data_IF_025578613974
#
_entry.id   IF_025578613974
#
_cell.length_a   1.000
_cell.length_b   1.000
_cell.length_c   1.000
_cell.angle_alpha   90.00
_cell.angle_beta   90.00
_cell.angle_gamma   90.00
#
_symmetry.space_group_name_H-M   'P 1'
#
loop_
_entity.id
_entity.type
_entity.pdbx_description
1 polymer ?
#
# COMPACT_ATOMS: atom_id res chain seq x y z
N UNK A 1 0.12 -2.05 -18.22
CA UNK A 1 -0.40 -2.78 -17.03
C UNK A 1 -2.10 -2.50 -17.10
N UNK A 2 -2.31 -1.18 -17.01
CA UNK A 2 -3.85 -0.70 -16.81
C UNK A 2 -5.07 -1.51 -18.08
N UNK A 3 -4.44 -1.54 -19.22
CA UNK A 3 -5.36 -2.56 -20.09
C UNK A 3 -5.58 -3.78 -20.00
N UNK A 4 -4.22 -4.70 -19.29
CA UNK A 4 -4.43 -6.06 -19.13
C UNK A 4 -4.96 -6.01 -17.74
N UNK A 5 -5.34 -5.44 -16.64
CA UNK A 5 -5.78 -5.62 -15.44
C UNK A 5 -7.29 -5.04 -15.77
N UNK A 6 -7.64 -4.01 -16.71
CA UNK A 6 -9.10 -4.00 -17.24
C UNK A 6 -9.83 -5.41 -18.27
N UNK A 7 -8.67 -5.99 -18.72
CA UNK A 7 -9.60 -7.31 -18.94
C UNK A 7 -9.55 -8.46 -17.63
N UNK A 8 -9.04 -8.56 -16.74
CA UNK A 8 -9.02 -9.32 -15.73
C UNK A 8 -10.23 -8.54 -14.91
N UNK A 9 -10.49 -7.68 -14.28
CA UNK A 9 -10.82 -6.61 -13.69
C UNK A 9 -12.20 -5.68 -13.90
N UNK A 10 -13.49 -5.71 -14.25
CA UNK A 10 -14.42 -5.14 -14.43
C UNK A 10 -14.67 -3.37 -14.03
N UNK A 11 -14.11 -3.72 -12.14
CA UNK A 11 -14.19 -2.82 -11.14
C UNK A 11 -12.72 -2.74 -11.02
N UNK A 12 -12.21 -1.54 -10.53
CA UNK A 12 -11.18 -0.95 -9.63
C UNK A 12 -12.47 -0.45 -8.55
N UNK A 13 -11.25 -0.68 -7.06
CA UNK A 13 -11.58 0.46 -6.05
C UNK A 13 -11.04 0.95 -5.49
N UNK A 14 -10.94 2.28 -4.73
CA UNK A 14 -10.00 3.25 -4.46
C UNK A 14 -8.49 3.09 -4.14
N UNK A 15 -8.74 2.00 -3.18
CA UNK A 15 -6.92 2.15 -3.02
C UNK A 15 -6.16 0.86 -3.68
N UNK A 16 -6.89 -0.09 -5.41
CA UNK A 16 -6.43 -0.54 -6.44
C UNK A 16 -6.15 0.61 -7.07
N UNK A 17 -6.98 1.98 -7.15
CA UNK A 17 -6.38 2.79 -8.18
C UNK A 17 -5.19 3.77 -7.80
N UNK A 18 -4.54 3.50 -6.64
CA UNK A 18 -3.50 4.35 -6.14
C UNK A 18 -2.60 3.29 -6.44
N UNK A 19 -2.61 2.00 -6.51
CA UNK A 19 -1.91 1.36 -6.50
C UNK A 19 -1.20 1.86 -8.34
N UNK A 20 -1.86 2.26 -9.31
CA UNK A 20 -1.50 2.22 -10.43
C UNK A 20 -0.04 3.37 -9.80
N UNK A 21 -0.30 4.24 -9.55
CA UNK A 21 0.88 5.21 -8.81
C UNK A 21 1.98 4.69 -8.52
N UNK A 22 1.78 3.71 -7.67
CA UNK A 22 3.03 2.68 -7.13
C UNK A 22 3.35 2.20 -8.23
N UNK A 23 2.90 1.53 -9.32
CA UNK A 23 3.38 0.78 -10.58
C UNK A 23 4.66 1.99 -10.88
N UNK A 24 3.78 3.23 -11.22
CA UNK A 24 4.73 4.34 -12.06
C UNK A 24 6.10 4.50 -11.42
N UNK A 25 6.22 4.83 -10.10
CA UNK A 25 7.32 4.53 -9.40
C UNK A 25 8.30 3.78 -9.32
N UNK A 26 7.57 2.54 -9.30
CA UNK A 26 8.34 1.16 -9.35
C UNK A 26 9.31 0.88 -11.04
N UNK A 27 8.52 1.68 -11.64
CA UNK A 27 9.05 1.47 -13.20
C UNK A 27 9.55 2.55 -13.33
N UNK A 28 9.66 3.48 -13.03
CA UNK A 28 10.82 4.31 -12.95
C UNK A 28 12.32 4.21 -12.44
N UNK A 29 11.90 3.98 -11.07
CA UNK A 29 13.01 2.99 -10.30
C UNK A 29 14.07 2.07 -11.06
N UNK A 30 13.28 1.26 -11.59
CA UNK A 30 13.88 0.44 -13.11
C UNK A 30 14.79 1.28 -14.06
N UNK A 31 14.29 2.22 -14.39
CA UNK A 31 14.38 2.76 -15.35
C UNK A 31 15.67 3.28 -15.10
N UNK A 32 16.09 4.11 -13.92
CA UNK A 32 16.64 4.95 -13.52
C UNK A 32 18.29 4.16 -13.06
N UNK A 33 18.12 3.20 -12.36
CA UNK A 33 19.06 1.98 -12.00
C UNK A 33 19.64 1.48 -13.09
N UNK A 34 19.12 1.18 -14.66
CA UNK A 34 19.22 0.59 -15.86
C UNK A 34 19.97 1.81 -16.59
N UNK A 35 19.36 3.00 -16.35
CA UNK A 35 19.85 4.30 -17.24
C UNK A 35 21.29 4.65 -16.92
N UNK A 36 21.13 4.86 -15.28
CA UNK A 36 22.71 5.18 -14.49
C UNK A 36 23.94 4.05 -15.12
N UNK A 37 23.73 2.69 -15.11
CA UNK A 37 24.30 1.47 -15.41
C UNK A 37 25.01 2.31 -16.96
N UNK A 38 24.19 2.00 -17.31
CA UNK A 38 24.17 2.16 -19.21
C UNK A 38 25.54 3.24 -19.37
N UNK A 39 24.80 4.49 -18.51
CA UNK A 39 25.35 5.65 -18.88
C UNK A 39 26.72 5.53 -18.81
N UNK A 40 27.12 4.81 -17.14
CA UNK A 40 28.58 4.41 -16.55
C UNK A 40 29.13 3.67 -17.66
N UNK A 41 29.01 2.95 -18.00
CA UNK A 41 29.71 1.77 -19.05
C UNK A 41 29.71 2.85 -20.34
N UNK A 42 29.16 3.56 -20.92
CA UNK A 42 29.11 4.39 -22.22
C UNK A 42 30.46 5.42 -22.10
N UNK A 43 30.77 5.37 -20.35
CA UNK A 43 31.45 6.79 -20.63
C UNK A 43 33.08 5.68 -20.26
N UNK A 44 32.91 4.53 -19.86
CA UNK A 44 33.91 4.12 -19.96
C UNK A 44 34.25 2.91 -21.23
N UNK A 45 33.37 2.43 -21.74
CA UNK A 45 33.75 2.10 -22.96
C UNK A 45 33.37 2.56 -24.56
N UNK A 46 32.71 3.85 -24.15
CA UNK A 46 32.23 4.83 -25.22
C UNK A 46 31.82 3.54 -26.80
N UNK A 47 30.95 2.70 -26.02
CA UNK A 47 30.54 2.20 -27.29
C UNK A 47 29.01 1.32 -27.18
N UNK A 48 27.76 1.63 -27.81
CA UNK A 48 26.64 1.65 -27.52
C UNK A 48 26.37 -0.09 -26.93
N UNK A 49 26.83 -0.97 -27.94
CA UNK A 49 26.49 -2.62 -27.57
C UNK A 49 26.92 -2.68 -26.20
N UNK A 50 28.23 -2.76 -26.03
CA UNK A 50 29.46 -3.40 -25.05
C UNK A 50 28.30 -2.45 -23.76
N UNK A 51 28.11 -1.42 -23.54
CA UNK A 51 27.33 -0.86 -23.00
C UNK A 51 26.14 -1.19 -22.35
N UNK A 52 24.93 -1.90 -23.17
CA UNK A 52 24.06 -2.18 -23.11
C UNK A 52 24.83 -4.14 -22.34
N UNK A 53 25.56 -4.46 -23.34
CA UNK A 53 25.74 -5.86 -22.69
C UNK A 53 26.30 -5.91 -21.31
N UNK A 54 26.97 -5.20 -21.34
CA UNK A 54 27.21 -4.82 -19.68
C UNK A 54 26.70 -4.82 -18.14
N UNK A 55 25.29 -3.70 -19.25
CA UNK A 55 24.61 -3.13 -18.26
C UNK A 55 23.37 -4.39 -17.92
N UNK A 56 23.14 -4.79 -18.70
CA UNK A 56 22.34 -6.28 -19.00
C UNK A 56 22.80 -7.58 -18.51
N UNK A 57 24.41 -7.70 -18.16
CA UNK A 57 24.75 -8.69 -17.23
C UNK A 57 24.50 -8.34 -15.90
N UNK A 58 25.08 -7.50 -16.10
CA UNK A 58 25.18 -6.57 -14.62
C UNK A 58 23.94 -6.30 -13.20
N UNK A 59 23.29 -4.84 -13.98
CA UNK A 59 22.50 -4.65 -12.98
C UNK A 59 21.25 -5.51 -13.74
N UNK A 60 20.87 -5.86 -15.09
CA UNK A 60 19.59 -6.07 -15.30
C UNK A 60 19.23 -7.50 -14.44
N UNK A 61 19.94 -8.18 -14.15
CA UNK A 61 19.55 -9.55 -13.39
C UNK A 61 19.80 -8.85 -11.70
N UNK A 62 20.12 -7.96 -11.36
CA UNK A 62 19.70 -7.31 -9.92
C UNK A 62 18.42 -6.63 -9.95
N UNK A 63 17.91 -6.18 -10.79
CA UNK A 63 16.68 -5.35 -11.18
C UNK A 63 15.58 -6.23 -11.32
N UNK A 64 15.89 -7.15 -12.38
CA UNK A 64 15.00 -8.59 -12.42
C UNK A 64 14.78 -9.48 -11.34
N UNK A 65 15.52 -9.72 -10.13
CA UNK A 65 15.49 -10.15 -8.60
C UNK A 65 14.46 -9.34 -7.73
N UNK A 66 15.00 -8.01 -8.32
CA UNK A 66 14.27 -7.30 -7.45
C UNK A 66 12.70 -7.02 -7.28
N UNK A 67 12.78 -6.80 -9.32
CA UNK A 67 11.03 -7.02 -9.44
C UNK A 67 10.32 -8.35 -9.44
N UNK A 68 11.06 -9.49 -9.31
CA UNK A 68 10.44 -10.58 -8.96
C UNK A 68 10.13 -11.05 -7.36
N UNK A 69 10.76 -10.62 -6.80
CA UNK A 69 10.76 -10.44 -4.83
C UNK A 69 9.57 -9.56 -4.50
N UNK A 70 9.21 -8.44 -5.22
CA UNK A 70 8.24 -7.28 -5.14
C UNK A 70 7.04 -7.90 -5.34
N UNK A 71 6.74 -8.25 -6.80
CA UNK A 71 6.10 -9.14 -7.19
C UNK A 71 5.14 -10.80 -6.64
N UNK A 72 6.08 -10.88 -5.68
CA UNK A 72 6.01 -12.24 -5.03
C UNK A 72 5.33 -11.53 -3.67
N UNK A 73 5.98 -10.60 -2.97
CA UNK A 73 5.38 -9.65 -1.87
C UNK A 73 3.59 -9.54 -2.06
N UNK A 74 3.61 -8.40 -3.30
CA UNK A 74 2.47 -8.38 -3.23
C UNK A 74 1.57 -9.69 -4.11
N UNK A 75 1.62 -10.67 -4.00
CA UNK A 75 0.81 -11.81 -4.53
C UNK A 75 0.85 -12.40 -3.16
N UNK A 76 1.33 -12.66 -2.27
CA UNK A 76 1.01 -12.38 -0.79
C UNK A 76 -0.58 -11.85 -0.65
N UNK A 77 -0.89 -11.22 -1.27
CA UNK A 77 -2.40 -10.39 -0.88
C UNK A 77 -3.24 -11.30 -1.66
N UNK A 78 -2.44 -11.90 -2.71
CA UNK A 78 -3.91 -12.26 -2.93
C UNK A 78 -5.20 -13.18 -1.81
N UNK A 79 -4.29 -13.81 -1.55
CA UNK A 79 -5.05 -14.63 0.00
C UNK A 79 -5.75 -13.96 1.10
N UNK A 80 -5.81 -11.98 0.82
CA UNK A 80 -6.16 -11.63 1.62
C UNK A 80 -8.21 -11.79 0.97
N UNK A 81 -8.87 -11.42 2.04
CA UNK A 81 -10.50 -11.99 2.71
C UNK A 81 -10.94 -10.91 2.12
N UNK A 82 -10.41 -9.63 1.92
CA UNK A 82 -10.57 -8.51 1.83
C UNK A 82 -10.60 -8.18 0.18
N UNK A 83 -11.60 -7.63 -0.49
CA UNK A 83 -11.28 -7.21 -2.06
C UNK A 83 -10.77 -6.74 -2.68
N UNK A 84 -10.59 -5.71 -1.59
CA UNK A 84 -9.52 -4.56 -2.22
C UNK A 84 -7.89 -4.89 -2.10
N UNK A 85 -7.33 -5.61 -0.85
CA UNK A 85 -6.28 -6.09 -0.98
C UNK A 85 -5.68 -7.54 -1.80
N UNK A 86 -6.65 -8.39 -2.26
CA UNK A 86 -7.23 -9.29 -2.92
C UNK A 86 -6.85 -8.58 -4.66
N UNK A 87 -7.10 -7.81 -4.74
CA UNK A 87 -7.37 -7.08 -6.48
C UNK A 87 -5.63 -6.25 -6.33
N UNK A 88 -5.30 -5.70 -5.28
CA UNK A 88 -3.72 -5.01 -4.93
C UNK A 88 -2.89 -5.94 -5.11
N UNK A 89 -3.10 -7.13 -4.71
CA UNK A 89 -1.86 -8.15 -5.03
C UNK A 89 -1.90 -8.68 -6.24
N UNK A 90 -3.12 -9.19 -7.21
CA UNK A 90 -2.91 -9.28 -8.41
C UNK A 90 -2.82 -8.26 -9.53
N UNK A 91 -2.98 -7.34 -8.79
CA UNK A 91 -2.35 -5.87 -9.84
C UNK A 91 -0.82 -5.96 -9.93
N UNK A 92 -0.54 -6.08 -8.27
CA UNK A 92 1.18 -6.15 -8.17
C UNK A 92 2.10 -7.50 -8.76
N UNK A 93 0.95 -8.62 -8.73
CA UNK A 93 1.69 -9.50 -9.23
C UNK A 93 2.13 -10.06 -10.65
N UNK A 94 0.89 -9.19 -11.30
CA UNK A 94 1.13 -9.20 -13.08
C UNK A 94 1.62 -7.74 -13.59
N UNK A 95 1.26 -7.22 -12.67
CA UNK A 95 1.67 -5.27 -13.26
C UNK A 95 2.92 -5.02 -13.09
N UNK A 96 3.86 -5.52 -12.36
CA UNK A 96 5.08 -5.43 -11.88
C UNK A 96 6.75 -6.71 -13.01
N UNK A 97 6.02 -7.42 -13.45
CA UNK A 97 6.42 -8.41 -14.93
C UNK A 97 6.09 -7.53 -16.07
N UNK A 98 4.76 -6.89 -16.15
CA UNK A 98 4.80 -6.53 -17.73
C UNK A 98 5.30 -4.89 -17.43
N UNK A 99 5.59 -4.02 -16.39
CA UNK A 99 6.28 -3.16 -16.12
C UNK A 99 7.82 -3.56 -16.57
N UNK A 100 8.63 -4.40 -15.84
CA UNK A 100 9.94 -4.32 -16.20
C UNK A 100 10.36 -5.14 -17.87
N UNK A 101 9.37 -5.71 -18.37
CA UNK A 101 9.17 -6.14 -19.99
C UNK A 101 9.44 -4.77 -20.65
N UNK A 102 8.43 -3.88 -20.40
CA UNK A 102 8.03 -2.72 -21.23
C UNK A 102 9.41 -2.08 -20.74
N UNK A 103 10.14 -1.71 -19.64
CA UNK A 103 11.45 -1.42 -19.51
C UNK A 103 12.34 -1.93 -20.28
N UNK A 104 12.95 -2.52 -20.16
CA UNK A 104 13.97 -3.44 -20.77
C UNK A 104 13.95 -3.42 -22.23
N UNK A 105 12.41 -3.48 -22.80
CA UNK A 105 12.07 -2.90 -24.60
C UNK A 105 12.31 -1.64 -25.11
N UNK A 106 11.25 -1.06 -24.12
CA UNK A 106 11.03 0.65 -24.27
C UNK A 106 12.68 1.80 -23.94
N UNK A 107 13.45 1.03 -22.80
CA UNK A 107 14.35 2.08 -22.21
C UNK A 107 15.40 2.09 -23.32
N UNK A 108 15.96 0.72 -23.88
CA UNK A 108 16.84 0.94 -24.94
C UNK A 108 16.51 1.29 -26.24
N UNK A 109 15.39 1.00 -26.69
CA UNK A 109 14.70 1.68 -27.86
C UNK A 109 15.08 2.95 -27.89
N UNK A 110 14.35 4.17 -26.84
CA UNK A 110 14.37 5.25 -26.08
C UNK A 110 15.75 6.02 -26.68
N UNK A 111 16.83 5.03 -25.40
CA UNK A 111 17.91 5.29 -25.40
C UNK A 111 18.74 5.17 -26.95
N UNK A 112 18.75 4.26 -27.75
CA UNK A 112 18.99 4.25 -29.08
C UNK A 112 18.48 5.43 -29.80
N UNK A 113 17.40 5.67 -30.13
CA UNK A 113 16.75 6.51 -30.75
C UNK A 113 17.14 8.58 -30.25
N UNK A 114 17.26 8.48 -29.32
CA UNK A 114 17.62 9.61 -28.71
C UNK A 114 19.08 9.69 -29.23
N UNK A 115 19.80 9.16 -29.43
CA UNK A 115 21.58 8.27 -29.44
C UNK A 115 21.65 9.30 -31.42
N UNK A 116 20.52 8.51 -32.11
CA UNK A 116 20.52 9.04 -33.41
C UNK A 116 20.62 10.86 -33.54
N UNK A 117 19.69 11.24 -32.65
CA UNK A 117 19.25 12.58 -32.72
C UNK A 117 20.38 13.56 -31.89
N UNK A 118 21.14 12.81 -31.44
CA UNK A 118 22.46 13.80 -30.87
C UNK A 118 23.11 12.80 -29.82
N UNK A 119 24.37 13.00 -28.93
CA UNK A 119 25.28 12.46 -28.14
C UNK A 119 24.68 13.13 -27.00
N UNK A 120 24.30 12.04 -26.19
CA UNK A 120 24.08 12.00 -24.82
C UNK A 120 25.44 12.50 -23.87
N UNK A 121 25.06 13.46 -23.23
CA UNK A 121 26.19 14.46 -22.71
C UNK A 121 25.59 14.43 -21.28
N UNK A 122 25.13 13.94 -20.38
CA UNK A 122 24.48 13.90 -18.95
C UNK A 122 25.64 14.23 -17.91
N UNK A 123 26.22 15.70 -18.09
CA UNK A 123 27.08 15.69 -16.91
C UNK A 123 27.03 14.83 -15.23
N UNK A 124 28.08 14.50 -15.15
CA UNK A 124 27.68 13.71 -13.77
C UNK A 124 27.84 14.71 -12.63
N UNK A 125 26.50 14.89 -11.78
CA UNK A 125 26.32 15.63 -10.71
C UNK A 125 27.04 15.26 -10.06
N UNK A 126 28.23 15.71 -9.34
CA UNK A 126 28.90 15.93 -8.58
C UNK A 126 28.55 16.45 -7.34
N UNK A 127 27.66 15.58 -6.24
CA UNK A 127 27.16 15.91 -5.00
C UNK A 127 28.21 16.14 -4.13
N UNK A 128 28.90 16.99 -3.47
CA UNK A 128 29.65 17.79 -2.67
C UNK A 128 29.55 17.65 -1.11
N UNK A 129 27.98 17.82 -0.96
CA UNK A 129 27.36 17.50 0.50
C UNK A 129 27.36 16.13 0.33
N UNK A 130 26.56 15.18 -0.22
CA UNK A 130 26.36 13.63 -0.14
C UNK A 130 27.59 13.32 0.02
N UNK A 131 29.13 13.30 -0.81
CA UNK A 131 30.10 13.31 -0.36
C UNK A 131 30.60 13.55 0.84
N UNK A 132 30.88 14.53 1.62
CA UNK A 132 31.01 14.73 2.80
C UNK A 132 29.80 14.04 4.17
N UNK A 133 28.75 14.01 3.83
CA UNK A 133 27.72 13.29 4.48
C UNK A 133 28.68 11.86 4.91
N UNK A 134 29.01 11.03 3.55
CA UNK A 134 29.41 9.68 3.43
C UNK A 134 30.61 9.55 4.05
N UNK A 135 31.40 10.20 3.82
CA UNK A 135 32.69 10.49 4.60
C UNK A 135 32.71 10.28 6.26
N UNK A 136 31.64 11.22 6.94
CA UNK A 136 31.42 11.32 8.07
C UNK A 136 30.56 10.29 8.75
N UNK A 137 29.64 9.64 8.01
CA UNK A 137 28.91 8.53 8.36
C UNK A 137 29.68 7.33 8.52
N UNK A 138 30.65 6.99 7.28
CA UNK A 138 31.68 6.09 7.40
C UNK A 138 32.41 6.36 8.43
N UNK A 139 33.14 7.49 9.10
CA UNK A 139 34.15 7.98 10.22
C UNK A 139 32.95 7.54 11.88
N UNK A 140 32.21 7.42 11.55
CA UNK A 140 31.26 7.28 12.86
C UNK A 140 30.64 5.99 12.85
N UNK A 141 30.22 5.37 11.73
CA UNK A 141 29.43 3.92 11.93
C UNK A 141 28.94 2.88 12.92
N UNK A 142 30.10 3.04 13.63
CA UNK A 142 29.71 1.81 14.93
C UNK A 142 28.99 2.94 15.96
N UNK A 143 28.78 3.96 16.26
CA UNK A 143 28.31 5.06 17.22
C UNK A 143 27.00 4.69 16.48
N UNK A 144 26.67 5.45 14.96
CA UNK A 144 25.93 4.99 14.52
C UNK A 144 24.47 4.12 14.37
N UNK A 145 25.55 2.97 14.17
CA UNK A 145 25.02 1.50 14.48
C UNK A 145 24.50 1.25 15.95
N UNK A 146 25.24 1.99 16.58
CA UNK A 146 24.54 1.74 18.50
C UNK A 146 23.42 2.26 18.25
N UNK A 147 23.34 3.82 17.94
CA UNK A 147 22.28 4.47 18.24
C UNK A 147 20.76 3.76 17.75
N UNK A 148 20.91 3.93 16.04
CA UNK A 148 19.69 3.15 15.45
C UNK A 148 19.43 1.84 16.16
N UNK A 149 20.43 0.75 16.52
CA UNK A 149 19.97 -0.31 17.41
C UNK A 149 19.06 0.35 18.98
N UNK A 150 19.66 1.25 19.53
CA UNK A 150 18.98 1.80 20.58
C UNK A 150 17.86 2.20 20.45
N UNK A 151 17.76 3.15 19.30
CA UNK A 151 16.68 3.62 18.92
C UNK A 151 15.58 2.65 18.87
N UNK A 152 15.72 1.48 17.49
CA UNK A 152 15.00 0.01 17.50
C UNK A 152 14.48 -0.28 18.98
N UNK A 153 15.02 -0.48 19.86
CA UNK A 153 14.60 -1.02 21.39
C UNK A 153 13.73 -0.19 21.75
N UNK A 154 14.21 1.05 21.46
CA UNK A 154 13.20 2.11 22.55
C UNK A 154 11.87 2.36 21.84
N UNK A 155 12.23 2.11 20.36
CA UNK A 155 10.54 2.16 19.60
C UNK A 155 9.80 0.90 19.80
N UNK A 156 10.41 -0.08 20.03
CA UNK A 156 10.24 -1.68 20.41
C UNK A 156 9.45 -1.96 21.21
N UNK A 157 9.60 -1.41 22.05
CA UNK A 157 9.52 -1.22 24.01
C UNK A 157 8.06 -0.90 23.83
N UNK A 158 7.55 0.66 22.93
CA UNK A 158 6.39 0.97 22.81
C UNK A 158 5.17 0.94 21.60
N UNK A 159 6.06 -0.25 20.88
CA UNK A 159 5.34 -0.91 19.92
C UNK A 159 4.01 -2.10 20.54
N UNK A 160 4.23 -2.41 21.62
CA UNK A 160 2.58 -3.16 21.81
C UNK A 160 1.68 -2.38 22.69
N UNK A 161 1.93 -0.71 22.78
CA UNK A 161 0.91 -0.29 22.94
C UNK A 161 0.33 0.48 22.37
N UNK A 162 0.41 0.17 20.69
CA UNK A 162 -0.50 0.97 19.91
C UNK A 162 -1.91 0.78 19.72
N UNK A 163 -2.29 1.40 19.59
CA UNK A 163 -4.21 1.27 20.01
C UNK A 163 -4.86 0.66 18.28
N UNK A 164 -5.31 -0.44 18.29
CA UNK A 164 -5.94 -0.66 17.22
C UNK A 164 -7.06 -0.07 16.85
N UNK A 165 -7.47 0.77 15.76
CA UNK A 165 -8.47 1.32 15.51
C UNK A 165 -9.47 0.05 14.93
N UNK A 166 -10.90 -0.57 15.73
CA UNK A 166 -11.53 -1.06 15.37
C UNK A 166 -12.96 -1.25 14.80
N UNK A 167 -13.22 0.87 14.59
CA UNK A 167 -14.19 1.02 13.73
C UNK A 167 -13.86 1.30 12.64
N UNK A 168 -14.88 0.66 11.37
CA UNK A 168 -14.41 1.19 10.59
C UNK A 168 -15.00 2.85 10.43
N UNK A 169 -16.08 3.56 11.04
CA UNK A 169 -16.64 4.58 10.98
C UNK A 169 -15.15 5.97 11.09
N UNK A 170 -14.13 5.08 11.70
CA UNK A 170 -12.69 6.63 11.72
C UNK A 170 -11.83 6.34 10.54
N UNK A 171 -12.24 5.19 9.58
CA UNK A 171 -11.53 5.75 8.38
C UNK A 171 -12.51 6.74 7.45
N UNK A 172 -13.56 7.18 7.81
CA UNK A 172 -14.84 8.03 6.99
C UNK A 172 -13.96 9.25 6.73
N UNK A 173 -14.12 9.98 5.57
CA UNK A 173 -13.74 11.45 5.82
C UNK A 173 -14.98 12.62 6.49
N UNK A 174 -14.20 12.91 7.69
CA UNK A 174 -15.02 14.27 8.62
C UNK A 174 -15.54 15.07 7.85
N UNK A 175 -14.54 15.84 6.61
CA UNK A 175 -15.03 16.97 5.49
C UNK A 175 -16.50 16.96 4.92
N UNK A 176 -16.63 15.59 4.76
CA UNK A 176 -18.03 15.60 4.02
C UNK A 176 -19.14 15.33 4.50
N UNK A 177 -19.76 16.16 4.40
CA UNK A 177 -21.59 17.21 4.93
C UNK A 177 -22.31 15.73 5.55
N UNK A 178 -22.21 14.81 4.58
CA UNK A 178 -23.08 13.59 5.03
C UNK A 178 -22.40 12.90 6.31
N UNK A 179 -21.51 13.05 6.40
CA UNK A 179 -21.03 12.48 7.82
C UNK A 179 -21.08 13.40 8.84
N UNK A 180 -21.59 14.87 8.67
CA UNK A 180 -21.37 15.56 9.56
C UNK A 180 -22.70 15.69 10.21
N UNK A 181 -23.53 15.38 9.10
CA UNK A 181 -25.10 15.22 9.25
C UNK A 181 -25.36 13.87 9.81
N UNK A 182 -24.50 12.98 9.82
CA UNK A 182 -25.02 11.55 10.54
C UNK A 182 -24.53 12.09 11.91
N UNK A 183 -23.48 12.84 12.02
CA UNK A 183 -22.54 13.06 13.72
C UNK A 183 -23.76 13.80 14.09
N UNK A 184 -24.65 14.88 13.86
CA UNK A 184 -25.48 15.80 14.48
C UNK A 184 -26.98 14.87 14.68
N UNK A 185 -27.27 13.82 13.54
CA UNK A 185 -27.80 13.28 13.80
C UNK A 185 -28.31 11.88 15.24
N UNK A 186 -26.63 11.56 15.09
CA UNK A 186 -26.33 10.65 16.44
C UNK A 186 -26.24 11.77 17.47
N UNK A 187 -26.09 12.75 18.05
CA UNK A 187 -26.08 13.58 18.74
C UNK A 187 -27.33 13.87 19.79
N UNK A 188 -28.38 14.24 18.22
CA UNK A 188 -29.54 14.68 18.64
C UNK A 188 -30.28 13.68 18.73
N UNK A 189 -30.53 12.71 18.06
CA UNK A 189 -31.59 11.77 17.98
C UNK A 189 -31.39 10.06 18.78
N UNK A 190 -29.99 10.46 19.53
CA UNK A 190 -29.70 8.98 20.60
C UNK A 190 -29.05 8.29 19.67
N UNK A 191 -29.12 7.94 17.52
CA UNK A 191 -28.84 7.40 17.08
C UNK A 191 -28.15 6.49 16.68
N UNK A 192 -27.43 5.92 17.14
CA UNK A 192 -25.68 4.40 16.49
C UNK A 192 -26.03 4.09 15.51
N UNK A 193 -25.54 4.24 14.40
CA UNK A 193 -25.70 3.60 13.47
C UNK A 193 -25.63 2.32 13.35
N UNK A 194 -24.67 1.69 14.46
CA UNK A 194 -24.16 0.76 14.69
C UNK A 194 -24.47 0.27 15.74
N UNK A 195 -25.77 -0.10 14.93
CA UNK A 195 -26.96 -0.94 15.70
C UNK A 195 -27.20 -2.53 15.81
N UNK A 196 -27.27 -3.15 16.02
CA UNK A 196 -27.18 -4.62 16.32
C UNK A 196 -28.70 -4.76 16.18
N UNK A 197 -29.22 -5.40 15.28
CA UNK A 197 -30.66 -5.41 14.62
C UNK A 197 -30.55 -7.20 15.11
N UNK A 198 -31.49 -7.48 15.67
CA UNK A 198 -32.13 -9.18 15.77
C UNK A 198 -33.47 -9.44 15.04
N UNK A 199 -33.75 -10.14 14.05
CA UNK A 199 -35.19 -10.70 13.71
C UNK A 199 -35.53 -11.78 13.98
N UNK A 200 -36.67 -11.70 15.03
CA UNK A 200 -37.13 -13.20 15.70
C UNK A 200 -38.39 -13.30 15.39
N UNK A 201 -38.62 -14.33 15.29
CA UNK A 201 -40.53 -15.22 14.85
C UNK A 201 -41.43 -14.57 15.85
N UNK A 202 -41.07 -13.72 16.61
CA UNK A 202 -42.37 -13.63 17.70
C UNK A 202 -42.38 -12.95 18.70
N UNK A 203 -43.12 -12.10 19.18
CA UNK A 203 -43.04 -11.64 20.65
C UNK A 203 -42.97 -12.23 21.93
N UNK A 204 -42.96 -13.90 22.02
CA UNK A 204 -42.26 -14.53 23.04
C UNK A 204 -40.72 -14.00 22.60
N UNK A 205 -40.35 -15.14 21.34
CA UNK A 205 -38.95 -14.76 21.32
C UNK A 205 -37.92 -13.42 21.34
N UNK A 206 -39.05 -13.06 21.05
CA UNK A 206 -37.68 -11.65 21.54
C UNK A 206 -37.97 -11.49 22.49
N UNK A 207 -38.70 -11.78 23.51
CA UNK A 207 -38.68 -11.33 25.07
C UNK A 207 -37.48 -12.38 25.82
N UNK A 208 -37.55 -13.47 25.30
CA UNK A 208 -36.53 -14.62 25.76
C UNK A 208 -34.81 -13.80 25.31
N UNK A 209 -34.91 -13.97 24.08
CA UNK A 209 -33.53 -12.71 23.26
C UNK A 209 -33.23 -12.03 24.80
N UNK A 210 -33.93 -10.98 24.74
CA UNK A 210 -33.74 -9.69 25.50
C UNK A 210 -33.59 -10.30 26.70
N UNK A 211 -33.93 -11.27 27.57
CA UNK A 211 -33.05 -11.86 29.02
C UNK A 211 -31.57 -12.58 28.22
N UNK A 212 -31.48 -13.18 27.62
CA UNK A 212 -30.37 -14.08 27.00
C UNK A 212 -29.61 -12.76 26.99
N UNK A 213 -29.51 -11.92 26.40
CA UNK A 213 -28.40 -10.81 25.78
C UNK A 213 -28.25 -9.78 26.96
N UNK A 214 -29.48 -9.45 27.76
CA UNK A 214 -28.68 -8.92 28.69
C UNK A 214 -27.74 -9.54 30.06
N UNK A 215 -27.29 -11.01 30.00
CA UNK A 215 -26.91 -11.91 30.55
C UNK A 215 -25.23 -12.57 30.25
N UNK A 216 -25.09 -11.63 29.14
CA UNK A 216 -24.12 -11.51 27.80
C UNK A 216 -22.99 -10.79 28.56
N UNK A 217 -22.04 -11.24 29.03
CA UNK A 217 -20.72 -10.28 29.71
C UNK A 217 -19.75 -8.75 28.57
N UNK A 218 -20.11 -9.32 27.33
CA UNK A 218 -19.66 -8.44 26.27
C UNK A 218 -20.82 -7.43 26.38
N UNK A 219 -22.04 -7.66 26.28
CA UNK A 219 -23.33 -6.65 25.63
C UNK A 219 -23.34 -5.91 27.18
N UNK A 220 -23.19 -6.48 28.51
CA UNK A 220 -23.45 -5.76 29.15
C UNK A 220 -22.49 -4.57 29.50
N UNK A 221 -21.19 -5.32 28.99
CA UNK A 221 -20.03 -4.05 29.38
C UNK A 221 -20.41 -2.72 28.21
N UNK A 222 -20.76 -3.29 26.96
CA UNK A 222 -21.01 -2.17 25.94
C UNK A 222 -22.51 -1.08 25.91
N UNK A 223 -23.38 -2.00 26.69
CA UNK A 223 -24.70 -1.34 27.13
C UNK A 223 -24.57 -0.34 28.17
N UNK A 224 -23.54 -1.03 29.31
CA UNK A 224 -23.15 -0.09 30.51
C UNK A 224 -22.15 1.59 29.60
N UNK A 225 -21.27 1.29 28.85
CA UNK A 225 -20.34 1.93 28.31
C UNK A 225 -21.49 3.24 27.12
N UNK A 226 -22.39 3.02 26.87
CA UNK A 226 -23.00 3.56 25.32
C UNK A 226 -24.20 3.30 24.39
N UNK A 227 -24.86 2.64 25.29
CA UNK A 227 -26.33 2.80 24.45
C UNK A 227 -27.16 1.99 25.02
N UNK A 228 -28.61 2.74 25.15
CA UNK A 228 -29.64 2.15 25.72
C UNK A 228 -30.36 1.38 24.48
N UNK A 229 -30.03 0.08 23.92
CA UNK A 229 -30.57 -0.73 23.44
C UNK A 229 -32.31 -0.44 22.70
N UNK A 230 -32.12 0.33 21.82
CA UNK A 230 -33.10 0.85 20.97
C UNK A 230 -33.88 -0.70 20.34
N UNK A 231 -34.72 -1.76 20.99
CA UNK A 231 -35.59 -2.62 20.64
C UNK A 231 -36.51 -2.59 19.32
N UNK A 232 -36.49 -2.14 18.07
CA UNK A 232 -37.39 -2.06 17.37
C UNK A 232 -37.97 -3.75 16.60
N UNK A 233 -39.11 -4.40 17.31
CA UNK A 233 -39.89 -5.39 16.85
C UNK A 233 -40.46 -4.76 14.92
N UNK A 234 -40.01 -5.43 14.22
CA UNK A 234 -40.42 -4.92 12.92
C UNK A 234 -40.84 -6.36 13.03
N UNK A 235 -42.62 -5.94 12.94
CA UNK A 235 -43.28 -7.45 12.65
C UNK A 235 -43.35 -7.94 11.55
N UNK A 236 -42.69 -8.89 10.70
CA UNK A 236 -43.08 -10.02 9.49
C UNK A 236 -44.65 -9.31 9.58
N UNK A 237 -44.87 -8.63 8.33
CA UNK A 237 -46.25 -8.30 7.44
C UNK A 237 -46.50 -9.86 7.32
N UNK A 238 -47.75 -10.27 7.46
CA UNK A 238 -48.37 -11.91 7.05
C UNK A 238 -48.42 -11.77 5.62
#
# INVERSE_FOLDING_TARGET
>A
TSGVIFLVYDSLNALSAAFAVLLLGLGIDFCIHLLMRFMGEMEEHDNVTLAFEHTFVHTGKVVILGCLTTAAAFFSFYFAETKALHQLGVIGAIGLPLTLVAVFVLLPALVVLRLKFGRFKLKRTRFNILRVVGVQVQRFAPGILVILVALFVLFGIRAPSAKLSESMYELMPTEVETYQQLEKVKENFDYDPEQLTCVVKGQRELNRCVKEFQNVDGVLKETKRRIKMSIKVINAVR
#
